data_IF_290673074164
#
_entry.id   IF_290673074164
#
_cell.length_a   1.000
_cell.length_b   1.000
_cell.length_c   1.000
_cell.angle_alpha   90.00
_cell.angle_beta   90.00
_cell.angle_gamma   90.00
#
_symmetry.space_group_name_H-M   'P 1'
#
loop_
_entity.id
_entity.type
_entity.pdbx_description
1 polymer ?
2 non-polymer ?
3 non-polymer ?
4 non-polymer ?
5 water ?
#
# COMPACT_ATOMS: atom_id res chain seq x y z
N UNK A 5 1.51 16.10 -12.06
CA UNK A 5 1.25 15.00 -11.06
C UNK A 5 -0.18 15.09 -10.53
N UNK A 6 -0.98 14.07 -10.83
CA UNK A 6 -2.33 13.93 -10.28
C UNK A 6 -2.62 12.48 -9.79
N UNK A 7 -3.55 12.36 -8.85
CA UNK A 7 -3.85 11.04 -8.23
C UNK A 7 -4.37 10.11 -9.34
N UNK A 8 -5.08 10.70 -10.29
CA UNK A 8 -5.57 9.94 -11.46
C UNK A 8 -4.49 9.22 -12.29
N UNK A 9 -3.25 9.75 -12.31
CA UNK A 9 -2.14 9.11 -13.04
C UNK A 9 -1.73 7.76 -12.45
N UNK A 10 -2.20 7.49 -11.22
CA UNK A 10 -1.92 6.22 -10.52
C UNK A 10 -2.94 5.12 -10.86
N UNK A 11 -4.01 5.45 -11.59
CA UNK A 11 -5.02 4.43 -11.92
C UNK A 11 -4.54 3.27 -12.76
N UNK A 12 -5.14 2.10 -12.51
CA UNK A 12 -4.96 0.93 -13.35
C UNK A 12 -4.63 -0.29 -12.58
N UNK A 13 -4.29 -1.34 -13.32
CA UNK A 13 -3.84 -2.62 -12.76
C UNK A 13 -2.33 -2.69 -12.93
N UNK A 14 -1.66 -2.93 -11.81
CA UNK A 14 -0.19 -2.89 -11.76
C UNK A 14 0.28 -4.22 -11.19
N UNK A 15 1.39 -4.74 -11.68
CA UNK A 15 1.90 -6.04 -11.32
C UNK A 15 3.27 -5.92 -10.62
N UNK A 16 3.44 -6.61 -9.50
CA UNK A 16 4.68 -6.52 -8.70
C UNK A 16 5.87 -7.12 -9.47
N UNK A 17 6.90 -6.30 -9.68
CA UNK A 17 8.11 -6.79 -10.36
C UNK A 17 9.33 -6.79 -9.47
N UNK A 18 9.37 -6.00 -8.38
CA UNK A 18 10.53 -6.00 -7.48
C UNK A 18 10.13 -5.64 -6.07
N UNK A 19 10.67 -6.34 -5.07
CA UNK A 19 10.48 -6.01 -3.63
C UNK A 19 11.79 -5.95 -2.87
N UNK A 20 11.98 -4.94 -2.01
CA UNK A 20 13.09 -4.94 -1.06
C UNK A 20 12.59 -4.48 0.29
N UNK A 21 12.95 -5.19 1.35
CA UNK A 21 12.64 -4.83 2.72
C UNK A 21 11.28 -5.24 3.28
N UNK A 22 10.46 -5.93 2.45
CA UNK A 22 9.08 -6.23 2.82
C UNK A 22 8.99 -7.18 4.01
N UNK A 23 9.79 -8.26 3.98
CA UNK A 23 9.79 -9.16 5.09
C UNK A 23 10.17 -8.47 6.40
N UNK A 24 11.19 -7.62 6.36
CA UNK A 24 11.54 -6.82 7.54
C UNK A 24 10.43 -5.88 8.04
N UNK A 25 9.74 -5.23 7.12
CA UNK A 25 8.58 -4.38 7.45
C UNK A 25 7.50 -5.23 8.17
N UNK A 26 7.23 -6.43 7.60
CA UNK A 26 6.22 -7.27 8.20
C UNK A 26 6.64 -7.72 9.61
N UNK A 27 7.92 -8.05 9.80
CA UNK A 27 8.45 -8.35 11.14
C UNK A 27 8.31 -7.17 12.08
N UNK A 28 8.53 -5.96 11.60
CA UNK A 28 8.27 -4.79 12.44
C UNK A 28 6.80 -4.61 12.86
N UNK A 29 5.90 -4.84 11.90
CA UNK A 29 4.45 -4.81 12.19
C UNK A 29 4.09 -5.90 13.25
N UNK A 30 4.79 -7.03 13.26
CA UNK A 30 4.53 -8.14 14.17
C UNK A 30 3.67 -9.20 13.53
N UNK A 31 3.73 -9.26 12.21
CA UNK A 31 3.03 -10.27 11.44
C UNK A 31 3.61 -11.65 11.78
N UNK A 32 2.70 -12.60 12.00
CA UNK A 32 3.07 -14.00 12.29
C UNK A 32 3.51 -14.78 11.05
N UNK A 33 4.09 -15.93 11.30
CA UNK A 33 4.83 -16.68 10.30
C UNK A 33 3.92 -17.10 9.07
N UNK A 34 2.66 -17.46 9.34
CA UNK A 34 1.75 -17.89 8.25
C UNK A 34 1.58 -16.77 7.24
N UNK A 35 1.31 -15.55 7.72
CA UNK A 35 1.18 -14.41 6.79
C UNK A 35 2.50 -13.88 6.21
N UNK A 36 3.60 -14.00 6.94
CA UNK A 36 4.86 -13.58 6.41
C UNK A 36 5.29 -14.48 5.26
N UNK A 37 5.01 -15.77 5.37
CA UNK A 37 5.39 -16.68 4.30
C UNK A 37 4.54 -16.40 3.08
N UNK A 38 3.25 -16.18 3.29
CA UNK A 38 2.36 -15.77 2.21
C UNK A 38 2.94 -14.47 1.53
N UNK A 39 3.18 -13.40 2.30
CA UNK A 39 3.70 -12.11 1.73
C UNK A 39 5.08 -12.20 1.08
N UNK A 40 5.91 -13.13 1.52
CA UNK A 40 7.22 -13.32 0.93
C UNK A 40 7.03 -13.93 -0.46
N UNK A 41 5.98 -14.74 -0.64
CA UNK A 41 5.84 -15.46 -1.89
C UNK A 41 4.71 -14.97 -2.81
N UNK A 42 3.77 -14.17 -2.33
CA UNK A 42 2.82 -13.55 -3.26
C UNK A 42 3.51 -12.54 -4.23
N UNK A 43 2.97 -12.46 -5.43
CA UNK A 43 3.36 -11.42 -6.38
C UNK A 43 2.03 -10.81 -6.81
N UNK A 44 1.52 -9.90 -5.99
CA UNK A 44 0.20 -9.38 -6.22
C UNK A 44 0.16 -8.41 -7.38
N UNK A 45 -1.05 -8.20 -7.89
CA UNK A 45 -1.36 -6.98 -8.61
C UNK A 45 -1.99 -5.99 -7.66
N UNK A 46 -1.71 -4.71 -7.92
CA UNK A 46 -2.36 -3.56 -7.27
C UNK A 46 -3.31 -2.94 -8.27
N UNK A 47 -4.57 -2.71 -7.88
CA UNK A 47 -5.55 -2.08 -8.80
C UNK A 47 -6.04 -0.83 -8.10
N UNK A 48 -5.75 0.34 -8.69
CA UNK A 48 -6.07 1.64 -8.13
C UNK A 48 -7.14 2.26 -8.98
N UNK A 49 -8.27 2.57 -8.40
CA UNK A 49 -9.27 3.37 -9.17
C UNK A 49 -9.62 4.61 -8.40
N UNK A 50 -9.84 5.70 -9.13
CA UNK A 50 -10.13 7.00 -8.51
C UNK A 50 -11.18 7.76 -9.30
N UNK A 51 -12.15 8.36 -8.61
CA UNK A 51 -13.16 9.23 -9.23
C UNK A 51 -13.22 10.46 -8.32
N UNK A 52 -12.56 11.53 -8.75
CA UNK A 52 -12.48 12.73 -7.92
C UNK A 52 -11.67 12.50 -6.65
N UNK A 53 -12.31 12.64 -5.49
CA UNK A 53 -11.61 12.40 -4.22
C UNK A 53 -11.87 10.98 -3.69
N UNK A 54 -12.63 10.18 -4.42
CA UNK A 54 -12.94 8.82 -4.00
C UNK A 54 -11.86 7.89 -4.58
N UNK A 55 -11.29 7.06 -3.73
CA UNK A 55 -10.17 6.18 -4.07
C UNK A 55 -10.50 4.76 -3.63
N UNK A 56 -10.21 3.80 -4.49
CA UNK A 56 -10.16 2.42 -4.09
C UNK A 56 -8.83 1.80 -4.43
N UNK A 57 -8.25 1.04 -3.48
CA UNK A 57 -7.03 0.28 -3.71
C UNK A 57 -7.30 -1.18 -3.32
N UNK A 58 -7.18 -2.03 -4.34
CA UNK A 58 -7.33 -3.47 -4.21
C UNK A 58 -5.99 -4.13 -4.52
N UNK A 59 -5.54 -4.99 -3.61
CA UNK A 59 -4.35 -5.78 -3.80
C UNK A 59 -4.74 -7.23 -3.94
N UNK A 60 -4.36 -7.86 -5.06
CA UNK A 60 -4.95 -9.11 -5.46
C UNK A 60 -3.86 -10.15 -5.83
N UNK A 61 -3.96 -11.29 -5.18
CA UNK A 61 -3.16 -12.46 -5.48
C UNK A 61 -3.95 -13.71 -5.06
N UNK A 62 -3.54 -14.85 -5.60
CA UNK A 62 -4.09 -16.14 -5.15
C UNK A 62 -3.96 -16.33 -3.66
N UNK A 63 -2.77 -16.02 -3.10
CA UNK A 63 -2.53 -16.19 -1.70
C UNK A 63 -3.40 -15.29 -0.83
N UNK A 64 -3.42 -14.00 -1.16
CA UNK A 64 -4.09 -12.99 -0.32
C UNK A 64 -4.65 -11.84 -1.19
N UNK A 65 -5.90 -11.45 -0.92
CA UNK A 65 -6.51 -10.24 -1.56
C UNK A 65 -7.11 -9.36 -0.46
N UNK A 66 -6.91 -8.05 -0.56
CA UNK A 66 -7.48 -7.04 0.35
C UNK A 66 -7.92 -5.83 -0.50
N UNK A 67 -8.84 -5.03 0.02
CA UNK A 67 -9.37 -3.86 -0.67
C UNK A 67 -9.80 -2.87 0.34
N UNK A 68 -9.54 -1.57 0.13
CA UNK A 68 -10.19 -0.50 0.89
C UNK A 68 -10.61 0.63 -0.06
N UNK A 69 -11.60 1.38 0.39
CA UNK A 69 -12.05 2.62 -0.28
C UNK A 69 -12.09 3.74 0.72
N UNK A 70 -11.85 4.95 0.20
CA UNK A 70 -11.84 6.12 1.05
C UNK A 70 -12.10 7.37 0.23
N UNK A 71 -12.39 8.45 0.94
CA UNK A 71 -12.35 9.80 0.39
C UNK A 71 -11.04 10.45 0.80
N UNK A 72 -10.32 11.01 -0.18
CA UNK A 72 -9.08 11.66 0.14
C UNK A 72 -9.32 12.75 1.21
N UNK A 73 -8.46 12.78 2.20
CA UNK A 73 -8.56 13.76 3.32
C UNK A 73 -9.38 13.36 4.51
N UNK A 74 -10.18 12.31 4.35
CA UNK A 74 -11.06 11.86 5.39
C UNK A 74 -10.50 10.67 6.20
N UNK A 75 -10.46 10.76 7.51
CA UNK A 75 -10.07 9.66 8.41
C UNK A 75 -11.08 8.51 8.30
N UNK A 76 -10.59 7.28 8.14
CA UNK A 76 -11.48 6.13 8.12
C UNK A 76 -10.87 4.91 8.79
N UNK A 77 -11.70 3.91 9.14
CA UNK A 77 -11.22 2.67 9.73
C UNK A 77 -10.82 1.72 8.62
N UNK A 78 -9.54 1.39 8.54
CA UNK A 78 -9.04 0.50 7.54
C UNK A 78 -8.70 -0.79 8.27
N UNK A 79 -9.19 -1.92 7.80
CA UNK A 79 -8.74 -3.26 8.18
C UNK A 79 -7.64 -3.65 7.23
N UNK A 80 -6.45 -3.91 7.78
CA UNK A 80 -5.26 -4.20 6.98
C UNK A 80 -5.18 -5.67 6.61
N UNK A 81 -4.23 -6.00 5.73
CA UNK A 81 -3.99 -7.41 5.35
C UNK A 81 -3.73 -8.31 6.54
N UNK A 82 -3.02 -7.77 7.51
CA UNK A 82 -2.61 -8.52 8.66
C UNK A 82 -3.58 -8.31 9.84
N UNK A 83 -4.70 -7.68 9.54
CA UNK A 83 -5.78 -7.65 10.52
C UNK A 83 -5.85 -6.52 11.56
N UNK A 84 -4.94 -5.55 11.45
CA UNK A 84 -5.02 -4.35 12.28
C UNK A 84 -6.28 -3.54 11.90
N UNK A 85 -6.85 -2.84 12.84
CA UNK A 85 -7.92 -1.88 12.56
C UNK A 85 -7.32 -0.49 12.84
N UNK A 86 -6.90 0.18 11.77
CA UNK A 86 -6.14 1.43 11.86
C UNK A 86 -7.11 2.57 11.57
N UNK A 87 -6.78 3.75 12.10
CA UNK A 87 -7.31 5.01 11.60
C UNK A 87 -6.35 5.46 10.51
N UNK A 88 -6.88 5.47 9.32
CA UNK A 88 -6.14 5.81 8.11
C UNK A 88 -6.62 7.10 7.44
N UNK A 89 -5.67 7.87 6.90
CA UNK A 89 -6.01 8.98 6.00
C UNK A 89 -5.12 8.89 4.75
N UNK A 90 -5.72 9.12 3.58
CA UNK A 90 -4.96 9.20 2.32
C UNK A 90 -5.08 10.62 1.75
N UNK A 91 -3.95 11.15 1.28
CA UNK A 91 -3.89 12.43 0.60
C UNK A 91 -2.94 12.35 -0.54
N UNK A 92 -3.29 13.04 -1.63
CA UNK A 92 -2.33 13.26 -2.69
C UNK A 92 -1.61 14.57 -2.51
N UNK A 93 -0.30 14.49 -2.28
CA UNK A 93 0.50 15.61 -1.82
C UNK A 93 1.86 15.55 -2.48
N UNK A 94 2.33 16.67 -3.05
CA UNK A 94 3.65 16.74 -3.73
C UNK A 94 3.91 15.57 -4.66
N UNK A 95 2.91 15.23 -5.45
CA UNK A 95 3.05 14.20 -6.47
C UNK A 95 3.08 12.75 -6.01
N UNK A 96 2.65 12.51 -4.78
CA UNK A 96 2.60 11.15 -4.21
C UNK A 96 1.29 10.99 -3.46
N UNK A 97 0.69 9.80 -3.55
CA UNK A 97 -0.39 9.38 -2.62
C UNK A 97 0.21 8.95 -1.29
N UNK A 98 -0.16 9.61 -0.19
CA UNK A 98 0.45 9.38 1.14
C UNK A 98 -0.64 8.80 2.00
N UNK A 99 -0.44 7.60 2.54
CA UNK A 99 -1.41 6.86 3.35
C UNK A 99 -0.79 6.74 4.74
N UNK A 100 -1.39 7.39 5.71
CA UNK A 100 -0.89 7.35 7.09
C UNK A 100 -1.83 6.49 7.94
N UNK A 101 -1.27 5.48 8.60
CA UNK A 101 -2.04 4.52 9.44
C UNK A 101 -1.64 4.65 10.89
N UNK A 102 -2.63 4.77 11.76
CA UNK A 102 -2.41 4.92 13.20
C UNK A 102 -3.19 3.86 13.94
N UNK A 103 -2.55 3.19 14.89
CA UNK A 103 -3.21 2.12 15.66
C UNK A 103 -2.40 1.89 16.94
N UNK A 104 -3.12 1.88 18.06
CA UNK A 104 -2.55 1.50 19.38
C UNK A 104 -1.28 2.35 19.70
N UNK A 105 -1.33 3.61 19.30
CA UNK A 105 -0.17 4.50 19.54
C UNK A 105 1.01 4.30 18.60
N UNK A 106 0.84 3.43 17.60
CA UNK A 106 1.82 3.12 16.55
C UNK A 106 1.43 3.88 15.27
N UNK A 107 2.40 4.03 14.39
CA UNK A 107 2.11 4.65 13.09
C UNK A 107 2.96 4.03 12.00
N UNK A 108 2.41 4.02 10.79
CA UNK A 108 3.12 3.60 9.56
C UNK A 108 2.65 4.46 8.38
N UNK A 109 3.57 4.79 7.50
CA UNK A 109 3.27 5.56 6.29
C UNK A 109 3.59 4.68 5.09
N UNK A 110 2.70 4.78 4.11
CA UNK A 110 2.83 4.11 2.81
C UNK A 110 2.67 5.16 1.73
N UNK A 111 3.64 5.32 0.84
CA UNK A 111 3.54 6.25 -0.25
C UNK A 111 3.48 5.49 -1.58
N UNK A 112 2.81 6.08 -2.57
CA UNK A 112 2.67 5.47 -3.90
C UNK A 112 2.82 6.58 -4.92
N UNK A 113 3.76 6.37 -5.84
CA UNK A 113 4.19 7.41 -6.78
C UNK A 113 4.38 6.76 -8.15
N UNK A 114 4.15 7.58 -9.19
CA UNK A 114 4.55 7.18 -10.54
C UNK A 114 5.98 7.64 -10.85
N UNK A 115 6.84 6.72 -11.24
CA UNK A 115 8.26 7.07 -11.57
C UNK A 115 8.64 6.30 -12.84
N UNK A 116 8.98 7.01 -13.92
CA UNK A 116 9.45 6.34 -15.15
C UNK A 116 8.43 5.32 -15.62
N UNK A 117 7.16 5.67 -15.47
CA UNK A 117 6.05 4.80 -15.83
C UNK A 117 5.77 3.62 -14.91
N UNK A 118 6.51 3.51 -13.81
CA UNK A 118 6.31 2.40 -12.89
C UNK A 118 5.67 2.95 -11.63
N UNK A 119 4.84 2.12 -11.03
CA UNK A 119 4.30 2.41 -9.67
C UNK A 119 5.34 2.02 -8.63
N UNK A 120 5.77 2.99 -7.81
CA UNK A 120 6.73 2.75 -6.73
C UNK A 120 5.99 2.95 -5.40
N UNK A 121 5.95 1.87 -4.66
CA UNK A 121 5.31 1.81 -3.34
C UNK A 121 6.39 1.71 -2.25
N UNK A 122 6.37 2.66 -1.32
CA UNK A 122 7.31 2.71 -0.19
C UNK A 122 6.61 2.71 1.14
N UNK A 123 7.08 1.88 2.07
CA UNK A 123 6.47 1.75 3.39
C UNK A 123 7.50 1.95 4.47
N UNK A 124 7.06 2.49 5.58
CA UNK A 124 7.96 2.69 6.71
C UNK A 124 7.18 2.54 8.03
N UNK A 125 7.82 1.94 9.02
CA UNK A 125 7.42 1.95 10.41
C UNK A 125 8.68 1.98 11.25
N UNK A 126 8.78 3.04 12.06
CA UNK A 126 9.90 3.14 12.99
C UNK A 126 11.24 2.93 12.29
N UNK A 127 11.39 3.56 11.13
CA UNK A 127 12.59 3.54 10.31
C UNK A 127 12.90 2.21 9.62
N UNK A 128 11.98 1.25 9.74
CA UNK A 128 12.07 0.02 8.97
C UNK A 128 11.31 0.15 7.66
N UNK A 129 12.00 0.02 6.54
CA UNK A 129 11.50 0.48 5.24
C UNK A 129 11.36 -0.65 4.24
N UNK A 130 10.48 -0.43 3.27
CA UNK A 130 10.33 -1.31 2.14
C UNK A 130 10.08 -0.49 0.87
N UNK A 131 10.53 -1.02 -0.27
CA UNK A 131 10.23 -0.45 -1.58
C UNK A 131 9.79 -1.59 -2.47
N UNK A 132 8.61 -1.44 -3.07
CA UNK A 132 8.02 -2.40 -3.98
C UNK A 132 7.71 -1.66 -5.30
N UNK A 133 8.03 -2.30 -6.44
CA UNK A 133 7.91 -1.66 -7.75
C UNK A 133 6.98 -2.49 -8.61
N UNK A 134 6.07 -1.81 -9.30
CA UNK A 134 5.03 -2.44 -10.12
C UNK A 134 5.04 -1.90 -11.54
N UNK A 135 4.85 -2.78 -12.52
CA UNK A 135 4.68 -2.33 -13.88
C UNK A 135 3.24 -2.48 -14.33
N UNK A 136 2.86 -1.59 -15.23
CA UNK A 136 1.46 -1.41 -15.63
C UNK A 136 1.00 -2.56 -16.52
N UNK A 137 -0.20 -3.06 -16.26
CA UNK A 137 -0.74 -4.18 -17.05
C UNK A 137 -2.19 -3.94 -17.43
X LIG B 1 8.08 7.52 2.97
X LIG B 1 9.07 7.35 4.32
X LIG B 1 9.20 7.41 1.56
X LIG B 1 7.33 5.88 2.92
X LIG C 1 11.38 -8.77 0.34
X LIG C 1 10.17 -9.60 -0.06
X LIG C 1 11.64 -8.89 1.78
X LIG C 1 11.14 -7.40 -0.10
X LIG C 1 12.55 -9.30 -0.42
X LIG D 1 10.70 -15.34 7.89
X LIG D 1 10.86 -16.14 6.63
X LIG D 1 9.84 -16.07 8.89
X LIG D 1 12.00 -15.04 8.63
X LIG D 1 9.95 -14.08 7.49
X LIG E 1 0.76 -7.96 5.07
X LIG E 1 1.13 -6.88 5.86
X LIG E 1 1.32 -5.67 5.28
X LIG E 1 0.52 -7.87 3.73
X LIG E 1 0.14 -7.60 0.89
X LIG E 1 -1.18 -7.99 0.59
X LIG E 1 -1.37 -9.09 -0.27
X LIG E 1 -0.31 -9.81 -0.80
X LIG E 1 0.97 -9.39 -0.51
X LIG E 1 1.19 -8.29 0.30
X LIG E 1 0.49 -9.46 5.82
X LIG E 1 0.70 -6.63 3.11
X LIG E 1 1.09 -5.51 3.90
X LIG E 1 1.33 -4.27 3.37
X LIG E 1 1.15 -4.12 2.08
X LIG E 1 0.73 -5.20 1.19
X LIG E 1 0.48 -6.46 1.72
X LIG E 1 1.39 -2.74 1.51
X LIG E 1 0.57 -1.65 2.18
X LIG E 1 2.89 -2.58 1.56
X LIG E 1 0.52 -4.92 -0.27
X LIG E 1 -0.69 -4.32 -0.45
X LIG E 1 1.21 -5.14 -1.25
#
# INVERSE_FOLDING_TARGET
GSHMATVQQLEGRWRLVDSKGFDEYMKELGVGIALRKMGAMAKPDCIITCDGKNLTIKTESTLKTTQFSCTLGEKFEETTADGRKTQTVCNFTDGALVQHQEWDGKESTITRKLKDGKLVVECVMNNVTCTRIYEKVE
DMS S O C1 C2
SO4 S O1 O2 O3 O4
SO4 S O1 O2 O3 O4
VLQ C1 C2 C3 C4 C5 C6 C7 C8 C9 C10 CL11 C12 C13 N14 C15 C16 C17 C18 C19 C20 C21 O22 O23
#
